data_IF_942931157130
#
_entry.id   IF_942931157130
#
_cell.length_a   1.000
_cell.length_b   1.000
_cell.length_c   1.000
_cell.angle_alpha   90.00
_cell.angle_beta   90.00
_cell.angle_gamma   90.00
#
_symmetry.space_group_name_H-M   'P 1'
#
loop_
_entity.id
_entity.type
_entity.pdbx_description
1 polymer ?
#
# COMPACT_ATOMS: atom_id res chain seq x y z
N UNK A 1 22.11 10.28 4.15
CA UNK A 1 21.70 10.82 3.26
C UNK A 1 19.85 10.44 3.39
N UNK A 2 18.98 11.70 3.46
CA UNK A 2 18.40 11.51 3.11
C UNK A 2 16.77 10.90 1.85
N UNK A 3 16.14 9.74 2.43
CA UNK A 3 15.44 9.01 1.19
C UNK A 3 14.23 9.96 1.27
N UNK A 4 13.60 9.89 -0.01
CA UNK A 4 13.11 11.01 -0.35
C UNK A 4 11.88 10.33 -1.49
N UNK A 5 10.49 9.74 -0.51
CA UNK A 5 9.78 9.32 -1.13
C UNK A 5 8.79 10.25 -2.38
N UNK A 6 8.98 9.87 -3.89
CA UNK A 6 7.80 10.71 -4.34
C UNK A 6 6.75 11.06 -4.04
N UNK A 7 5.97 12.37 -4.12
CA UNK A 7 5.10 12.98 -3.88
C UNK A 7 3.95 12.18 -4.72
N UNK A 8 4.39 11.68 -5.94
CA UNK A 8 3.52 11.02 -6.75
C UNK A 8 3.06 9.63 -6.28
N UNK A 9 3.77 9.20 -5.36
CA UNK A 9 3.68 7.87 -4.93
C UNK A 9 2.47 8.21 -3.59
N UNK A 10 2.59 9.41 -2.68
CA UNK A 10 1.79 9.68 -1.76
C UNK A 10 0.50 9.81 -2.51
N UNK A 11 0.37 10.53 -3.36
CA UNK A 11 -0.91 10.81 -4.16
C UNK A 11 -1.67 9.50 -4.31
N UNK A 12 -1.15 8.53 -5.01
CA UNK A 12 -1.43 7.51 -5.71
C UNK A 12 -2.13 6.87 -4.79
N UNK A 13 -1.32 6.61 -3.55
CA UNK A 13 -1.84 5.72 -1.96
C UNK A 13 -3.16 5.86 -1.55
N UNK A 14 -3.51 7.62 -1.65
CA UNK A 14 -4.12 8.60 -1.35
C UNK A 14 -5.87 7.59 -2.13
N UNK A 15 -5.88 7.01 -3.45
CA UNK A 15 -6.73 6.81 -3.49
C UNK A 15 -7.31 4.87 -3.35
N UNK A 16 -6.31 4.85 -2.77
CA UNK A 16 -6.78 3.46 -1.31
C UNK A 16 -7.24 3.66 -0.24
N UNK A 17 -8.31 4.10 0.34
CA UNK A 17 -9.29 4.36 1.53
C UNK A 17 -8.60 3.00 2.24
N UNK A 18 -8.79 3.95 3.76
CA UNK A 18 -8.59 2.56 4.55
C UNK A 18 -10.39 2.03 4.35
N UNK A 19 -10.08 0.40 5.08
CA UNK A 19 -11.29 -0.02 4.62
C UNK A 19 -11.52 -0.76 3.37
N UNK A 20 -10.92 -0.35 2.40
CA UNK A 20 -10.79 -0.47 0.89
C UNK A 20 -10.86 -1.94 0.74
N UNK A 21 -11.47 -2.79 -0.37
CA UNK A 21 -10.93 -3.97 -0.63
C UNK A 21 -10.15 -3.80 -2.03
N UNK A 22 -8.96 -4.50 -2.26
CA UNK A 22 -8.14 -4.27 -3.43
C UNK A 22 -7.59 -6.00 -3.42
N UNK A 23 -7.12 -5.61 -5.03
CA UNK A 23 -6.70 -7.29 -5.45
C UNK A 23 -4.91 -6.64 -5.08
N UNK A 24 -3.90 -7.58 -4.79
CA UNK A 24 -3.04 -7.35 -4.85
C UNK A 24 -2.24 -8.86 -4.89
N UNK A 25 -0.90 -8.86 -5.55
CA UNK A 25 -0.50 -10.09 -6.23
C UNK A 25 -1.45 -11.61 -6.54
N UNK A 26 -2.83 -11.38 -7.27
CA UNK A 26 -3.57 -12.14 -7.09
C UNK A 26 -4.62 -12.48 -6.02
N UNK A 27 -4.55 -11.71 -4.44
CA UNK A 27 -5.41 -11.88 -3.93
C UNK A 27 -6.01 -10.67 -3.42
N UNK A 28 -6.90 -11.05 -2.55
CA UNK A 28 -7.74 -10.07 -2.11
C UNK A 28 -7.69 -9.85 -0.36
N UNK A 29 -7.29 -8.55 -0.42
CA UNK A 29 -7.01 -8.07 1.04
C UNK A 29 -8.13 -6.97 1.44
N UNK A 30 -7.48 -6.35 2.82
CA UNK A 30 -8.41 -4.63 2.30
C UNK A 30 -7.59 -4.35 3.87
N UNK A 31 -7.33 -2.96 3.38
CA UNK A 31 -6.26 -1.83 3.76
C UNK A 31 -6.74 -1.33 4.78
N UNK A 32 -6.09 -1.65 5.95
CA UNK A 32 -6.38 -1.00 7.08
C UNK A 32 -5.71 0.08 8.05
N UNK A 33 -4.81 0.18 7.27
CA UNK A 33 -4.50 1.81 7.64
C UNK A 33 -3.19 2.21 6.49
N UNK A 34 -3.13 3.08 6.31
CA UNK A 34 -1.87 3.84 5.94
C UNK A 34 -0.59 4.47 6.64
N UNK A 35 0.64 4.12 6.91
CA UNK A 35 1.65 4.37 7.63
C UNK A 35 2.79 4.37 6.80
N UNK A 36 3.74 4.75 7.31
CA UNK A 36 5.44 5.09 6.59
C UNK A 36 6.45 4.10 7.57
N UNK A 37 6.90 3.74 6.61
CA UNK A 37 8.17 2.77 6.96
C UNK A 37 9.31 3.39 7.67
N UNK A 38 10.23 2.60 8.45
CA UNK A 38 11.44 3.26 8.92
C UNK A 38 11.94 4.05 7.90
N UNK A 39 12.16 3.49 6.94
CA UNK A 39 13.32 4.23 5.79
C UNK A 39 12.34 5.41 5.45
N UNK A 40 11.12 5.98 5.57
CA UNK A 40 10.28 7.23 5.27
C UNK A 40 9.83 6.51 4.11
N UNK A 41 9.75 5.60 3.83
CA UNK A 41 8.75 5.18 2.43
C UNK A 41 7.00 4.98 2.95
N UNK A 42 6.12 5.50 2.44
CA UNK A 42 4.65 5.69 2.34
C UNK A 42 4.56 3.98 2.47
N UNK A 43 3.50 3.64 3.18
CA UNK A 43 3.19 2.11 3.35
C UNK A 43 1.97 1.74 3.15
N UNK A 44 1.62 0.95 3.19
CA UNK A 44 0.04 0.29 3.54
C UNK A 44 0.23 -0.82 4.07
N UNK A 45 -1.09 -1.34 5.54
CA UNK A 45 -1.05 -2.19 5.88
C UNK A 45 -2.32 -3.12 5.31
N UNK A 46 -1.88 -4.07 5.01
CA UNK A 46 -3.19 -5.20 4.25
C UNK A 46 -3.35 -6.10 5.20
N UNK A 47 -4.71 -6.57 5.14
CA UNK A 47 -5.08 -7.73 6.01
C UNK A 47 -5.60 -8.47 5.24
N UNK A 48 -5.63 -9.95 5.04
CA UNK A 48 -6.30 -11.25 4.08
C UNK A 48 -7.29 -11.92 5.49
N UNK A 49 -7.45 -13.14 4.78
CA UNK A 49 -8.29 -13.65 5.83
C UNK A 49 -7.46 -14.34 7.14
N UNK A 50 -6.36 -14.40 7.27
CA UNK A 50 -5.66 -15.28 7.82
C UNK A 50 -4.44 -14.57 8.16
N UNK A 51 -3.67 -13.19 7.81
CA UNK A 51 -2.59 -12.49 7.74
C UNK A 51 -2.80 -11.25 7.45
N UNK A 52 -1.69 -10.75 7.78
CA UNK A 52 -1.83 -8.80 7.80
C UNK A 52 -0.55 -8.69 7.28
N UNK A 53 0.10 -7.49 6.79
CA UNK A 53 1.35 -7.49 6.52
C UNK A 53 1.51 -6.02 6.14
N UNK A 54 2.72 -5.27 6.31
CA UNK A 54 3.02 -3.91 6.02
C UNK A 54 3.43 -4.01 4.28
N UNK A 55 2.88 -2.74 3.34
CA UNK A 55 3.75 -3.13 2.37
C UNK A 55 4.01 -2.01 1.71
N UNK A 56 5.48 -1.51 0.99
CA UNK A 56 5.71 -0.24 1.07
C UNK A 56 5.08 0.16 -0.35
N UNK A 57 4.88 1.91 -0.55
CA UNK A 57 4.04 2.17 -1.65
C UNK A 57 4.35 1.62 -2.85
N UNK A 58 6.27 0.91 -3.42
CA UNK A 58 6.52 0.94 -4.75
C UNK A 58 5.88 -0.21 -4.82
N UNK A 59 6.29 -1.09 -3.91
CA UNK A 59 5.39 -2.62 -4.11
C UNK A 59 4.11 -3.00 -4.34
N UNK A 60 3.80 -1.88 -3.43
CA UNK A 60 1.95 -1.98 -3.51
C UNK A 60 1.60 -1.30 -4.80
N UNK A 61 2.42 -0.36 -4.98
CA UNK A 61 1.34 0.32 -6.81
C UNK A 61 2.01 -0.62 -7.65
N UNK A 62 3.14 -1.24 -7.54
CA UNK A 62 3.41 -2.64 -8.46
C UNK A 62 2.87 -3.54 -9.07
N UNK A 63 2.23 -4.10 -7.62
CA UNK A 63 1.32 -5.67 -7.83
C UNK A 63 0.07 -5.04 -7.57
N UNK A 64 -0.68 -4.01 -6.92
CA UNK A 64 -1.98 -4.22 -6.98
C UNK A 64 -2.36 -4.39 -8.55
N UNK A 65 -3.75 -4.69 -7.83
CA UNK A 65 -4.76 -5.68 -9.13
C UNK A 65 -4.71 -4.40 -10.22
N UNK A 66 -4.91 -4.24 -11.59
CA UNK A 66 -5.37 -3.18 -12.00
C UNK A 66 -6.69 -2.89 -12.39
N UNK A 67 -6.81 -1.82 -11.23
CA UNK A 67 -8.30 -1.95 -11.46
C UNK A 67 -8.55 -0.58 -12.61
N UNK A 68 -8.14 -0.21 -13.29
CA UNK A 68 -8.02 0.42 -14.58
C UNK A 68 -9.29 0.70 -14.69
#
# INVERSE_FOLDING_TARGET
MERIVPVSDHLKLRRYAVGQEIDFRGRRYKILKHTTLASGEAAVVLAGDKDQFIVGAGQFLAHVGAQQ
#
